data_IF_710290936585
#
_entry.id   IF_710290936585
#
_cell.length_a   1.000
_cell.length_b   1.000
_cell.length_c   1.000
_cell.angle_alpha   90.00
_cell.angle_beta   90.00
_cell.angle_gamma   90.00
#
_symmetry.space_group_name_H-M   'P 1'
#
loop_
_entity.id
_entity.type
_entity.pdbx_description
1 polymer ?
#
# COMPACT_ATOMS: atom_id res chain seq x y z
N UNK A 1 -2.45 -4.81 -7.46
CA UNK A 1 -3.07 -3.63 -8.31
C UNK A 1 -2.44 -3.21 -9.48
N UNK A 2 -3.41 -2.38 -10.48
CA UNK A 2 -2.75 -2.08 -11.52
C UNK A 2 -2.27 -0.57 -11.23
N UNK A 3 -0.75 -0.72 -10.40
CA UNK A 3 -0.30 -0.08 -10.29
C UNK A 3 1.31 0.10 -10.70
N UNK A 4 2.03 1.35 -11.16
CA UNK A 4 3.45 1.02 -11.79
C UNK A 4 4.03 0.76 -10.10
N UNK A 5 5.50 -0.08 -10.98
CA UNK A 5 6.72 -0.26 -10.06
C UNK A 5 7.56 -0.23 -10.98
N UNK A 6 8.68 0.13 -10.21
CA UNK A 6 10.33 0.38 -10.82
C UNK A 6 11.26 -0.64 -10.72
N UNK A 7 12.20 -0.87 -11.12
CA UNK A 7 12.72 -1.85 -11.46
C UNK A 7 14.00 -1.19 -10.12
N UNK A 8 14.12 -1.54 -9.00
CA UNK A 8 14.64 -0.69 -7.78
C UNK A 8 16.47 -0.42 -8.40
N UNK A 9 16.76 0.91 -8.31
CA UNK A 9 17.75 1.47 -8.55
C UNK A 9 18.36 2.43 -7.02
N UNK A 10 19.28 1.18 -5.80
CA UNK A 10 19.07 1.69 -4.84
C UNK A 10 20.21 3.02 -4.80
N UNK A 11 21.02 3.21 -5.61
CA UNK A 11 21.73 4.94 -5.51
C UNK A 11 21.27 6.18 -5.94
N UNK A 12 20.27 5.68 -6.98
CA UNK A 12 18.97 6.58 -7.14
C UNK A 12 17.95 7.14 -5.49
N UNK A 13 17.88 5.77 -4.61
CA UNK A 13 17.11 6.13 -3.54
C UNK A 13 17.98 6.79 -2.65
N UNK A 14 19.28 6.08 -2.65
CA UNK A 14 19.97 6.99 -1.76
C UNK A 14 20.35 8.50 -1.69
N UNK A 15 20.56 8.77 -3.03
CA UNK A 15 20.98 10.28 -3.74
C UNK A 15 19.56 11.16 -3.58
N UNK A 16 18.23 10.44 -3.55
CA UNK A 16 17.05 11.18 -3.00
C UNK A 16 16.98 11.38 -1.43
N UNK A 17 17.31 10.09 -0.41
CA UNK A 17 17.27 10.31 0.22
C UNK A 17 18.35 11.12 1.37
N UNK A 18 19.52 11.31 0.60
CA UNK A 18 20.17 12.42 0.95
C UNK A 18 19.50 13.94 1.34
N UNK A 19 19.67 14.23 -0.41
CA UNK A 19 18.50 15.36 -0.68
C UNK A 19 17.52 15.90 0.53
N UNK A 20 16.46 14.92 0.77
CA UNK A 20 15.32 14.89 1.91
C UNK A 20 16.40 14.73 3.13
N UNK A 21 17.28 14.29 3.60
CA UNK A 21 18.25 14.91 4.72
C UNK A 21 17.57 13.87 5.83
N UNK A 22 17.46 12.32 5.21
CA UNK A 22 16.92 11.06 5.42
C UNK A 22 17.90 10.24 5.48
N UNK A 23 19.53 10.10 5.58
CA UNK A 23 20.55 9.53 5.79
C UNK A 23 20.83 10.19 7.34
N UNK A 24 20.88 8.89 8.51
CA UNK A 24 20.96 9.43 9.81
C UNK A 24 22.81 8.41 9.85
N UNK A 25 23.46 8.36 11.03
CA UNK A 25 24.76 7.92 11.30
C UNK A 25 23.70 6.20 11.17
N UNK A 26 23.09 5.84 11.98
CA UNK A 26 22.75 4.52 12.40
C UNK A 26 21.56 4.20 11.10
N UNK A 27 21.58 4.75 9.88
CA UNK A 27 20.50 4.04 9.23
C UNK A 27 19.73 5.15 8.68
N UNK A 28 18.18 4.90 8.07
CA UNK A 28 17.54 6.14 7.67
C UNK A 28 16.33 6.35 8.49
N UNK A 29 16.18 7.39 8.57
CA UNK A 29 15.49 8.13 9.51
C UNK A 29 13.89 8.42 8.45
N UNK A 30 13.01 8.01 9.33
CA UNK A 30 11.85 8.60 9.20
C UNK A 30 10.82 10.02 8.38
N UNK A 31 10.59 9.62 7.75
CA UNK A 31 10.83 11.50 6.77
C UNK A 31 9.61 12.08 7.54
N UNK A 32 8.68 11.96 8.33
CA UNK A 32 7.61 12.16 9.38
C UNK A 32 7.95 12.89 10.63
N UNK A 33 8.96 12.04 11.34
CA UNK A 33 9.36 12.15 12.56
C UNK A 33 10.75 12.48 12.84
N UNK A 34 11.50 12.17 11.80
CA UNK A 34 13.13 12.46 12.10
C UNK A 34 13.61 11.24 12.73
N UNK A 35 12.77 10.14 13.66
CA UNK A 35 13.43 9.22 14.10
C UNK A 35 14.00 7.80 13.43
N UNK A 36 13.94 6.88 13.88
CA UNK A 36 15.07 5.68 12.93
C UNK A 36 13.63 5.46 11.84
N UNK A 37 13.94 4.86 10.68
CA UNK A 37 12.86 4.32 10.03
C UNK A 37 12.52 3.10 10.21
N UNK A 38 11.58 2.05 10.43
CA UNK A 38 11.15 0.55 10.28
C UNK A 38 10.43 0.51 9.49
N UNK A 39 9.68 1.17 8.23
CA UNK A 39 9.30 0.40 7.26
C UNK A 39 9.61 1.91 5.98
N UNK A 40 8.74 1.22 4.77
CA UNK A 40 8.82 2.05 3.80
C UNK A 40 6.55 2.41 3.78
N UNK A 41 6.81 3.74 3.20
CA UNK A 41 5.74 4.33 3.08
C UNK A 41 5.57 4.85 1.52
N UNK A 42 4.16 5.13 1.25
CA UNK A 42 3.76 5.29 0.30
C UNK A 42 3.36 6.62 0.05
N UNK A 43 3.90 8.16 -0.21
CA UNK A 43 3.77 9.38 -0.15
C UNK A 43 2.49 9.63 -0.08
N UNK A 44 1.72 8.89 -1.59
CA UNK A 44 0.31 8.78 -1.79
C UNK A 44 -0.03 7.45 -1.94
N UNK A 45 -1.67 7.20 -1.60
CA UNK A 45 -1.94 5.61 -1.39
C UNK A 45 -2.11 5.27 -2.45
N UNK A 46 -1.69 3.69 -3.16
CA UNK A 46 -1.64 3.12 -4.18
C UNK A 46 -3.16 3.02 -4.32
N UNK A 47 -4.30 2.62 -3.07
CA UNK A 47 -5.95 2.45 -3.53
C UNK A 47 -6.44 3.33 -2.57
N UNK A 48 -7.15 4.01 -3.30
CA UNK A 48 -8.35 4.57 -2.48
C UNK A 48 -9.97 4.41 -2.68
N UNK A 49 -10.52 4.66 -1.75
CA UNK A 49 -12.18 4.23 -2.12
C UNK A 49 -12.84 2.72 -2.92
N UNK A 50 -11.23 1.41 -3.05
CA UNK A 50 -11.30 0.61 -3.68
C UNK A 50 -10.58 0.14 -5.04
N UNK A 51 -10.07 1.93 -5.57
CA UNK A 51 -9.88 2.00 -6.81
C UNK A 51 -8.33 2.54 -6.50
N UNK A 52 -7.47 1.79 -7.80
CA UNK A 52 -6.35 2.36 -7.96
C UNK A 52 -5.85 3.90 -8.52
N UNK A 53 -5.00 4.54 -7.51
CA UNK A 53 -4.67 5.96 -7.56
C UNK A 53 -4.69 6.32 -8.52
N UNK A 54 -3.66 5.25 -9.05
CA UNK A 54 -2.72 5.85 -10.43
C UNK A 54 -1.17 5.92 -9.92
N UNK A 55 -0.91 6.30 -8.30
CA UNK A 55 -0.22 5.98 -7.90
C UNK A 55 0.81 4.82 -7.57
N UNK A 56 2.29 4.45 -7.56
CA UNK A 56 2.75 3.55 -8.12
C UNK A 56 4.06 3.21 -6.64
N UNK A 57 4.27 1.79 -6.68
CA UNK A 57 5.63 1.32 -5.82
C UNK A 57 6.88 2.08 -6.89
N UNK A 58 6.73 3.14 -6.63
CA UNK A 58 7.89 3.82 -7.39
C UNK A 58 8.91 5.21 -7.12
N UNK A 59 10.37 5.74 -7.66
CA UNK A 59 10.96 6.65 -7.41
C UNK A 59 9.97 7.57 -6.99
N UNK A 60 10.14 8.94 -5.84
CA UNK A 60 8.97 9.93 -6.00
C UNK A 60 7.61 9.55 -5.38
N UNK A 61 7.57 8.09 -5.23
CA UNK A 61 6.61 7.77 -4.08
C UNK A 61 6.90 7.00 -2.85
N UNK A 62 8.04 6.24 -3.04
CA UNK A 62 8.08 5.79 -2.00
C UNK A 62 9.40 6.96 -0.92
N UNK A 63 9.20 6.60 0.83
CA UNK A 63 10.09 6.95 1.52
C UNK A 63 10.33 6.47 2.63
N UNK A 64 11.20 6.31 3.75
CA UNK A 64 11.38 5.72 4.75
C UNK A 64 10.45 6.44 6.00
N UNK A 65 9.74 5.37 6.26
CA UNK A 65 8.81 5.96 7.46
C UNK A 65 9.24 4.90 8.97
N UNK A 66 8.86 5.66 10.03
CA UNK A 66 8.52 4.47 11.32
C UNK A 66 7.19 3.88 11.31
N UNK A 67 6.95 2.69 11.79
CA UNK A 67 5.56 2.03 11.68
C UNK A 67 4.96 2.72 12.68
N UNK A 68 5.18 3.81 13.40
CA UNK A 68 3.66 4.78 13.94
C UNK A 68 3.44 5.65 12.99
N UNK A 69 4.28 6.40 12.50
CA UNK A 69 3.92 7.34 11.41
C UNK A 69 2.91 6.68 10.03
N UNK A 70 3.63 5.71 9.95
CA UNK A 70 3.11 5.25 8.51
C UNK A 70 1.79 4.64 8.69
N UNK A 71 1.47 3.95 10.02
CA UNK A 71 0.33 3.56 10.58
C UNK A 71 -0.95 4.72 10.57
N UNK A 72 -0.21 5.76 11.13
CA UNK A 72 -1.01 6.94 11.33
C UNK A 72 -1.66 7.91 10.01
N UNK A 73 -0.56 7.80 9.28
CA UNK A 73 -1.22 8.17 7.75
C UNK A 73 -1.69 7.65 7.48
N UNK A 74 -1.54 6.38 7.40
CA UNK A 74 -2.62 5.18 6.80
C UNK A 74 -2.81 5.60 5.24
N UNK A 75 -4.10 5.43 5.00
CA UNK A 75 -4.46 5.90 3.11
C UNK A 75 -4.38 7.20 2.81
N UNK A 76 -4.03 7.92 3.88
CA UNK A 76 -4.07 9.71 3.58
C UNK A 76 -2.95 10.09 2.61
N UNK A 77 -2.90 11.39 1.61
CA UNK A 77 -1.99 11.70 0.98
C UNK A 77 -0.82 12.26 1.94
N UNK A 78 0.28 12.47 1.82
CA UNK A 78 1.10 13.01 2.64
C UNK A 78 0.92 14.15 2.26
N UNK A 79 0.84 15.19 2.13
CA UNK A 79 0.29 16.84 2.06
C UNK A 79 -0.55 16.76 3.11
N UNK A 80 -1.83 16.22 3.39
CA UNK A 80 -2.63 16.27 3.94
C UNK A 80 -1.86 15.91 6.09
N UNK A 81 -1.19 15.01 5.96
CA UNK A 81 -0.76 14.31 6.68
C UNK A 81 -0.06 15.22 7.45
N UNK A 82 1.44 15.88 6.85
CA UNK A 82 2.52 16.60 6.84
C UNK A 82 1.67 18.27 7.85
N UNK A 83 0.82 18.59 7.18
CA UNK A 83 0.33 19.53 7.92
C UNK A 83 -0.30 19.35 9.36
N UNK A 84 -0.78 18.42 9.46
CA UNK A 84 -1.11 17.64 10.82
C UNK A 84 -0.02 17.88 11.59
N UNK A 85 1.07 17.35 11.17
CA UNK A 85 2.51 16.73 12.24
C UNK A 85 3.44 18.50 12.27
N UNK A 86 2.74 19.28 11.67
CA UNK A 86 3.64 20.71 11.57
C UNK A 86 4.59 20.58 10.90
N UNK A 87 5.26 19.58 9.59
CA UNK A 87 6.19 19.78 9.51
C UNK A 87 6.38 20.93 8.81
N UNK A 88 8.24 21.20 8.81
CA UNK A 88 8.41 22.82 8.44
C UNK A 88 8.32 22.96 6.88
N UNK A 89 7.63 24.36 6.23
CA UNK A 89 7.41 24.40 5.07
C UNK A 89 8.74 24.05 4.11
N UNK A 90 10.00 24.49 4.95
CA UNK A 90 11.07 23.81 3.15
C UNK A 90 11.04 22.61 3.51
N UNK A 91 10.83 21.03 4.06
CA UNK A 91 11.11 20.46 4.04
C UNK A 91 9.98 19.98 3.45
N UNK A 92 8.56 20.10 3.57
CA UNK A 92 7.37 19.98 2.39
C UNK A 92 7.94 20.57 1.18
N UNK A 93 8.44 21.55 1.02
CA UNK A 93 9.22 21.86 -0.49
C UNK A 93 9.96 20.47 -0.87
N UNK A 94 10.94 20.38 -0.39
CA UNK A 94 11.94 19.06 -0.85
C UNK A 94 10.95 17.75 -1.03
N UNK A 95 9.95 17.47 -0.26
CA UNK A 95 8.99 16.18 -0.41
C UNK A 95 8.54 17.04 -1.37
N UNK A 96 8.21 17.78 -2.10
CA UNK A 96 7.10 17.88 -3.03
C UNK A 96 7.84 18.23 -4.13
N UNK A 97 9.62 18.45 -4.39
CA UNK A 97 10.64 18.13 -5.36
C UNK A 97 10.59 16.83 -5.74
N UNK A 98 10.70 15.98 -4.52
CA UNK A 98 11.21 14.69 -4.82
C UNK A 98 9.93 14.45 -5.34
N UNK A 99 8.44 14.10 -5.50
CA UNK A 99 7.50 13.69 -5.48
C UNK A 99 7.16 13.88 -6.52
N UNK A 100 7.24 14.88 -7.30
CA UNK A 100 7.82 15.29 -8.55
C UNK A 100 8.26 14.63 -9.64
N UNK A 101 9.35 13.80 -9.49
CA UNK A 101 9.81 12.62 -9.80
C UNK A 101 9.58 11.25 -10.14
N UNK A 102 8.07 11.22 -9.58
CA UNK A 102 7.13 9.81 -9.88
C UNK A 102 6.62 10.30 -11.14
N UNK A 103 6.90 8.87 -12.07
CA UNK A 103 5.81 8.99 -13.22
C UNK A 103 4.01 9.93 -12.54
N UNK A 104 3.72 10.50 -13.82
CA UNK A 104 2.57 10.77 -13.94
C UNK A 104 1.88 9.47 -13.56
N UNK A 105 0.92 10.15 -12.36
CA UNK A 105 -0.37 8.58 -11.76
C UNK A 105 -1.22 8.90 -13.39
N UNK A 106 -1.56 7.73 -13.46
CA UNK A 106 -2.66 6.95 -14.22
C UNK A 106 -3.66 6.89 -13.25
N UNK A 107 -5.28 7.29 -12.83
CA UNK A 107 -6.11 6.45 -12.18
C UNK A 107 -6.89 5.45 -12.77
N UNK A 108 -7.86 4.89 -12.08
CA UNK A 108 -8.20 3.96 -12.54
C UNK A 108 -9.28 4.25 -13.79
N UNK A 109 -10.12 5.23 -13.03
CA UNK A 109 -10.86 6.22 -14.37
C UNK A 109 -10.14 6.87 -15.78
N UNK A 110 -9.21 7.44 -15.21
CA UNK A 110 -8.17 7.45 -17.03
C UNK A 110 -8.45 6.12 -17.42
N UNK A 111 -7.67 5.11 -17.25
CA UNK A 111 -7.79 3.83 -17.66
C UNK A 111 -8.84 3.09 -18.25
N UNK A 112 -10.06 3.07 -17.32
CA UNK A 112 -11.16 3.13 -18.08
C UNK A 112 -11.89 3.85 -19.25
N UNK A 113 -10.89 5.16 -19.33
CA UNK A 113 -11.78 5.95 -20.23
C UNK A 113 -10.66 5.59 -21.61
N UNK A 114 -9.19 5.14 -21.21
CA UNK A 114 -8.50 4.62 -22.36
C UNK A 114 -8.24 3.57 -23.01
N UNK A 115 -8.99 2.25 -22.26
CA UNK A 115 -8.54 0.95 -22.32
C UNK A 115 -10.17 0.16 -21.37
N UNK A 116 -11.85 1.03 -21.76
CA UNK A 116 -12.56 0.55 -21.40
C UNK A 116 -12.64 -0.97 -21.36
N UNK A 117 -12.88 -1.78 -22.16
CA UNK A 117 -12.72 -3.24 -22.68
C UNK A 117 -12.28 -4.15 -22.09
N UNK A 118 -10.80 -3.38 -21.55
CA UNK A 118 -9.63 -3.94 -20.88
C UNK A 118 -10.16 -3.74 -19.46
N UNK A 119 -10.24 -2.73 -18.89
CA UNK A 119 -10.45 -2.87 -17.49
C UNK A 119 -12.40 -3.44 -17.24
N UNK A 120 -13.43 -3.05 -17.75
CA UNK A 120 -14.28 -3.93 -18.22
C UNK A 120 -14.38 -5.76 -17.76
N UNK A 121 -13.34 -6.41 -18.79
CA UNK A 121 -12.92 -7.51 -18.53
C UNK A 121 -12.36 -7.95 -17.29
N UNK A 122 -10.88 -6.79 -16.83
CA UNK A 122 -10.21 -7.20 -15.16
C UNK A 122 -11.49 -7.30 -14.48
N UNK A 123 -12.60 -5.83 -14.01
CA UNK A 123 -13.34 -6.27 -13.30
C UNK A 123 -14.21 -7.45 -12.93
N UNK A 124 -14.30 -8.08 -14.17
CA UNK A 124 -15.25 -9.17 -14.70
C UNK A 124 -14.15 -10.30 -13.77
N UNK A 125 -13.03 -10.27 -14.08
CA UNK A 125 -12.17 -11.48 -13.17
C UNK A 125 -11.72 -11.11 -12.45
N UNK A 126 -12.13 -10.22 -11.56
CA UNK A 126 -11.42 -10.00 -10.06
C UNK A 126 -13.03 -10.30 -9.45
N UNK A 127 -14.07 -9.87 -10.11
CA UNK A 127 -15.21 -10.21 -9.23
C UNK A 127 -15.13 -11.61 -9.08
N UNK A 128 -15.79 -12.18 -10.10
CA UNK A 128 -15.15 -14.00 -10.39
C UNK A 128 -14.36 -14.78 -9.26
N UNK A 129 -12.89 -14.12 -9.02
CA UNK A 129 -11.81 -14.24 -8.23
C UNK A 129 -12.60 -14.11 -6.60
N UNK A 130 -13.15 -12.95 -6.60
CA UNK A 130 -13.54 -12.88 -5.04
C UNK A 130 -14.35 -13.71 -5.18
N UNK A 131 -15.14 -14.38 -5.61
CA UNK A 131 -16.60 -14.95 -5.58
C UNK A 131 -16.25 -16.62 -5.20
N UNK A 132 -14.91 -16.65 -5.98
CA UNK A 132 -14.66 -18.39 -5.80
C UNK A 132 -13.70 -18.40 -4.80
N UNK A 133 -13.25 -17.62 -3.61
CA UNK A 133 -12.48 -17.40 -2.74
C UNK A 133 -13.64 -17.59 -1.81
N UNK A 134 -15.18 -16.70 -1.86
CA UNK A 134 -16.33 -17.12 -0.74
C UNK A 134 -16.51 -18.24 -0.83
N UNK A 135 -16.99 -19.49 -2.10
CA UNK A 135 -17.17 -20.34 -2.29
C UNK A 135 -16.33 -21.14 -1.57
N UNK A 136 -14.92 -21.30 -1.55
CA UNK A 136 -14.05 -22.07 -1.25
C UNK A 136 -13.55 -21.37 0.59
N UNK A 137 -14.11 -21.14 0.77
CA UNK A 137 -14.04 -20.15 2.64
C UNK A 137 -15.85 -20.62 2.84
N UNK A 138 -16.79 -21.05 2.27
CA UNK A 138 -17.78 -21.70 2.73
C UNK A 138 -17.65 -23.33 2.92
N UNK A 139 -17.17 -23.89 2.24
CA UNK A 139 -16.88 -25.53 2.00
C UNK A 139 -16.11 -25.60 2.91
N UNK A 140 -15.37 -24.83 2.76
CA UNK A 140 -14.00 -24.85 4.34
C UNK A 140 -14.81 -24.98 5.71
N UNK A 141 -15.65 -24.09 6.08
CA UNK A 141 -16.63 -23.72 7.10
C UNK A 141 -17.36 -25.05 7.47
N UNK A 142 -17.92 -25.48 6.80
CA UNK A 142 -18.67 -26.70 6.34
C UNK A 142 -17.85 -27.63 6.76
N UNK A 143 -16.45 -28.09 5.93
CA UNK A 143 -15.67 -28.74 6.37
C UNK A 143 -15.45 -29.06 7.60
N UNK A 144 -15.81 -28.12 8.80
CA UNK A 144 -14.85 -27.64 9.86
C UNK A 144 -16.40 -28.34 11.04
N UNK A 145 -17.10 -27.54 10.45
CA UNK A 145 -18.34 -27.98 11.31
C UNK A 145 -18.51 -29.42 11.33
N UNK A 146 -18.66 -30.10 10.11
CA UNK A 146 -18.76 -31.52 9.81
C UNK A 146 -17.67 -32.49 10.92
N UNK A 147 -16.49 -31.68 10.48
CA UNK A 147 -15.53 -32.33 11.61
C UNK A 147 -15.41 -32.28 12.85
N UNK A 148 -16.02 -31.20 13.96
CA UNK A 148 -16.63 -31.43 15.30
C UNK A 148 -17.84 -32.02 15.50
N UNK A 149 -18.71 -31.56 14.36
CA UNK A 149 -19.98 -33.10 14.84
C UNK A 149 -19.61 -34.24 14.66
N UNK A 150 -18.38 -34.86 13.62
CA UNK A 150 -17.75 -36.51 14.14
C UNK A 150 -17.22 -36.44 15.33
N UNK A 151 -16.17 -35.97 15.60
CA UNK A 151 -15.40 -35.63 17.04
C UNK A 151 -16.34 -36.01 17.98
N UNK A 152 -17.77 -35.10 18.26
CA UNK A 152 -18.62 -34.91 19.35
C UNK A 152 -19.47 -36.71 19.59
N UNK A 153 -19.51 -36.94 18.29
CA UNK A 153 -20.01 -38.14 17.97
C UNK A 153 -19.29 -39.52 18.48
N UNK A 154 -17.79 -39.21 18.10
CA UNK A 154 -16.79 -40.40 18.32
C UNK A 154 -16.90 -40.57 19.79
N UNK A 155 -16.44 -39.12 20.59
CA UNK A 155 -16.38 -38.89 22.33
C UNK A 155 -17.19 -39.72 23.23
N UNK A 156 -18.51 -39.04 22.79
CA UNK A 156 -19.77 -39.63 23.48
C UNK A 156 -20.29 -41.49 23.14
N UNK A 157 -19.43 -41.84 22.23
CA UNK A 157 -19.35 -43.15 22.41
C UNK A 157 -18.44 -44.63 22.97
N UNK A 158 -17.81 -43.98 23.26
CA UNK A 158 -16.82 -44.34 24.50
C UNK A 158 -17.01 -44.08 26.25
N UNK A 159 -18.44 -43.56 26.33
CA UNK A 159 -18.52 -43.93 27.42
C UNK A 159 -19.69 -44.50 28.75
#
# INVERSE_FOLDING_TARGET
ALSPADDFDEAKLIEAFENLALVGEKGLLCLYCGKGATSVDHLNPLVKDSKFTGWGHVLGNLVPACNECNQSKGGRPWREFVVEMGMPEEQIRKVSTYESQAPTPVSQDDLARFYPDLIEAYQRLRELSIDTLRAAQSLANEIQRLELDRKSRDSGRTS
#
